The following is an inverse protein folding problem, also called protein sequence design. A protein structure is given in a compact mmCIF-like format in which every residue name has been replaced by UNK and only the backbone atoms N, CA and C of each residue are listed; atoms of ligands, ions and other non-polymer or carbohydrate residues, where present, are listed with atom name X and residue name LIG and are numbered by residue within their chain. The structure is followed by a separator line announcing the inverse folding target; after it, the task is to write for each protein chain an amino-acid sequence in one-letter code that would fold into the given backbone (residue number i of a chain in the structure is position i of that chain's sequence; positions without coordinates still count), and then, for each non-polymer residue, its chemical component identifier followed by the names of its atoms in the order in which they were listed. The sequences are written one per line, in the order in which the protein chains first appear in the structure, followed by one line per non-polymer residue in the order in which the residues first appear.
data_IF_976140593154
#
_entry.id   IF_976140593154
#
_cell.length_a   1.000
_cell.length_b   1.000
_cell.length_c   1.000
_cell.angle_alpha   90.00
_cell.angle_beta   90.00
_cell.angle_gamma   90.00
#
_symmetry.space_group_name_H-M   'P 1'
#
loop_
_entity.id
_entity.type
_entity.pdbx_description
1 polymer ?
#
# COMPACT_ATOMS: atom_id res chain seq x y z
N UNK A 1 10.25 57.14 -22.20
CA UNK A 1 10.87 56.52 -21.06
C UNK A 1 10.38 56.29 -19.95
N UNK A 2 8.92 56.49 -19.28
CA UNK A 2 8.57 55.75 -18.19
C UNK A 2 7.66 54.66 -18.98
N UNK A 3 7.00 53.98 -19.59
CA UNK A 3 6.23 53.26 -19.77
C UNK A 3 7.32 51.73 -20.01
N UNK A 4 8.55 51.59 -20.08
CA UNK A 4 9.31 50.89 -20.65
C UNK A 4 9.79 50.60 -19.54
N UNK A 5 10.19 51.44 -18.38
CA UNK A 5 10.47 50.88 -16.96
C UNK A 5 9.55 49.85 -16.27
N UNK A 6 8.21 50.46 -16.47
CA UNK A 6 7.14 49.62 -16.08
C UNK A 6 7.09 48.46 -16.44
N UNK A 7 7.03 48.69 -17.62
CA UNK A 7 6.90 46.92 -18.19
C UNK A 7 8.09 46.22 -17.37
N UNK A 8 9.58 46.65 -17.63
CA UNK A 8 10.56 45.87 -17.17
C UNK A 8 10.11 45.07 -15.65
N UNK A 9 9.62 46.59 -14.69
CA UNK A 9 9.74 45.72 -13.45
C UNK A 9 8.13 44.90 -13.11
N UNK A 10 7.18 45.28 -14.01
CA UNK A 10 6.18 44.14 -14.06
C UNK A 10 6.85 42.71 -14.73
N UNK A 11 7.36 42.58 -15.34
CA UNK A 11 8.21 41.16 -15.78
C UNK A 11 8.82 40.76 -14.93
N UNK A 12 9.89 41.12 -13.72
CA UNK A 12 10.61 41.12 -12.59
C UNK A 12 9.94 40.48 -11.16
N UNK A 13 8.70 41.36 -10.99
CA UNK A 13 7.61 40.82 -10.41
C UNK A 13 7.38 39.41 -10.55
N UNK A 14 6.85 39.01 -11.81
CA UNK A 14 5.75 38.17 -12.40
C UNK A 14 6.69 36.63 -12.03
N UNK A 15 8.27 36.85 -12.70
CA UNK A 15 8.83 35.85 -12.37
C UNK A 15 9.49 35.20 -11.12
N UNK A 16 9.55 36.39 -10.40
CA UNK A 16 9.72 36.47 -9.08
C UNK A 16 8.68 35.53 -8.60
N UNK A 17 7.76 36.31 -8.60
CA UNK A 17 6.00 35.34 -8.20
C UNK A 17 6.32 34.04 -8.69
N UNK A 18 6.41 33.52 -9.80
CA UNK A 18 6.96 32.53 -10.25
C UNK A 18 7.96 31.66 -10.17
N UNK A 19 9.14 31.90 -9.70
CA UNK A 19 9.85 31.10 -8.76
C UNK A 19 8.86 30.88 -7.62
N UNK A 20 8.82 31.93 -6.59
CA UNK A 20 8.19 31.11 -5.58
C UNK A 20 7.03 30.59 -5.34
N UNK A 21 6.35 29.90 -6.18
CA UNK A 21 5.16 29.26 -6.49
C UNK A 21 5.53 28.26 -7.07
N UNK A 22 6.98 27.76 -7.25
CA UNK A 22 7.43 26.47 -8.32
C UNK A 22 8.38 25.70 -7.53
N UNK A 23 8.71 26.51 -5.89
CA UNK A 23 9.33 26.01 -4.75
C UNK A 23 8.20 25.37 -4.28
N UNK A 24 7.56 24.62 -4.68
CA UNK A 24 6.75 22.83 -4.12
C UNK A 24 8.05 21.77 -4.06
N UNK A 25 8.24 21.36 -2.86
CA UNK A 25 9.24 20.52 -2.68
C UNK A 25 9.07 19.26 -3.64
N UNK A 26 9.66 19.10 -4.46
CA UNK A 26 9.84 17.86 -5.24
C UNK A 26 10.27 16.65 -4.44
N UNK A 27 10.53 16.92 -3.33
CA UNK A 27 11.08 15.93 -2.09
C UNK A 27 9.94 15.20 -1.69
N UNK A 28 8.86 15.31 -1.82
CA UNK A 28 8.06 14.23 -1.07
C UNK A 28 8.69 13.16 -1.58
N UNK A 29 9.02 11.82 -0.19
CA UNK A 29 9.02 10.52 -0.59
C UNK A 29 8.04 10.26 -1.18
N UNK A 30 8.76 9.08 -2.36
CA UNK A 30 7.49 8.64 -3.15
C UNK A 30 6.18 7.44 -2.25
N UNK A 31 6.65 7.67 -0.76
CA UNK A 31 6.13 6.82 0.11
C UNK A 31 4.29 7.62 0.37
N UNK A 32 4.87 9.08 0.20
CA UNK A 32 3.62 9.73 0.58
C UNK A 32 2.19 10.16 -0.41
N UNK A 33 2.85 9.85 -1.75
CA UNK A 33 1.81 9.92 -3.02
C UNK A 33 0.59 8.84 -2.76
N UNK A 34 1.00 8.01 -2.41
CA UNK A 34 -0.18 6.75 -1.96
C UNK A 34 -1.10 7.25 -0.89
N UNK A 35 -0.73 8.37 0.20
CA UNK A 35 -1.57 8.24 1.03
C UNK A 35 -3.32 9.63 1.12
N UNK A 36 -3.22 10.27 -0.26
CA UNK A 36 -4.09 10.63 -0.30
C UNK A 36 -5.20 10.90 -1.48
N UNK A 37 -4.94 9.44 -1.64
CA UNK A 37 -5.94 8.60 -2.70
C UNK A 37 -6.23 7.38 -2.21
N UNK A 38 -6.63 6.44 -1.22
CA UNK A 38 -6.80 5.55 -1.12
C UNK A 38 -7.98 5.40 -1.13
N UNK A 39 -8.69 5.29 -1.88
CA UNK A 39 -9.30 4.40 -2.76
C UNK A 39 -9.04 3.63 -3.74
N UNK A 40 -8.10 2.52 -2.95
CA UNK A 40 -6.67 1.80 -3.54
C UNK A 40 -7.30 0.87 -4.96
N UNK A 41 -7.90 1.33 -5.26
CA UNK A 41 -8.76 0.40 -6.49
C UNK A 41 -7.63 -0.56 -7.37
N UNK A 42 -7.92 -1.73 -6.81
CA UNK A 42 -6.67 -2.85 -7.24
C UNK A 42 -6.68 -2.63 -8.78
N UNK A 43 -5.40 -2.72 -9.09
CA UNK A 43 -5.01 -2.77 -10.78
C UNK A 43 -4.94 -4.49 -11.39
N UNK A 44 -5.03 -5.35 -10.55
CA UNK A 44 -5.07 -6.76 -10.84
C UNK A 44 -6.66 -6.63 -11.39
N UNK A 45 -6.80 -7.99 -12.38
CA UNK A 45 -8.56 -8.42 -12.18
C UNK A 45 -8.41 -9.01 -11.34
N UNK A 46 -9.68 -9.57 -10.85
CA UNK A 46 -10.24 -10.42 -10.44
C UNK A 46 -9.17 -12.02 -9.97
N UNK A 47 -9.11 -12.64 -11.80
CA UNK A 47 -8.84 -13.71 -11.81
C UNK A 47 -7.04 -13.36 -11.65
N UNK A 48 -6.12 -12.31 -11.66
CA UNK A 48 -5.11 -12.32 -11.41
C UNK A 48 -4.61 -12.06 -9.60
N UNK A 49 -5.56 -11.50 -9.44
CA UNK A 49 -5.40 -11.71 -8.03
C UNK A 49 -5.78 -12.66 -7.10
N UNK A 50 -6.63 -13.70 -7.57
CA UNK A 50 -6.85 -14.87 -7.02
C UNK A 50 -5.84 -15.58 -7.54
N UNK A 51 -5.25 -15.80 -8.88
CA UNK A 51 -4.07 -16.35 -8.70
C UNK A 51 -3.11 -16.45 -8.57
N UNK A 52 -2.79 -15.23 -7.42
CA UNK A 52 -1.50 -15.18 -6.35
C UNK A 52 -1.79 -15.16 -5.33
N UNK A 53 -3.24 -15.68 -4.92
CA UNK A 53 -3.45 -16.30 -3.65
C UNK A 53 -3.93 -17.73 -3.76
N UNK A 54 -3.66 -18.49 -4.51
CA UNK A 54 -4.12 -20.00 -5.60
C UNK A 54 -2.69 -20.37 -4.54
N UNK A 55 -2.94 -21.59 -3.56
CA UNK A 55 -2.33 -22.53 -3.59
C UNK A 55 -1.67 -23.38 -4.72
N UNK A 56 -1.00 -23.96 -5.17
CA UNK A 56 -0.84 -25.19 -6.36
C UNK A 56 -1.75 -26.18 -5.49
N UNK A 57 -2.45 -26.77 -6.65
CA UNK A 57 -3.38 -27.81 -6.22
C UNK A 57 -4.60 -27.41 -5.41
N UNK A 58 -4.48 -26.17 -4.53
CA UNK A 58 -5.41 -26.21 -3.56
C UNK A 58 -6.21 -24.92 -4.25
N UNK A 59 -6.78 -24.22 -2.51
CA UNK A 59 -7.88 -23.41 -2.27
C UNK A 59 -6.92 -21.66 -2.27
N UNK A 60 -7.68 -20.79 -2.59
CA UNK A 60 -6.87 -19.25 -2.02
C UNK A 60 -7.05 -19.22 -0.47
N UNK A 61 -5.95 -18.68 -0.25
CA UNK A 61 -5.24 -18.13 1.17
C UNK A 61 -5.56 -19.47 1.90
N UNK A 62 -5.39 -20.84 1.85
CA UNK A 62 -5.72 -22.21 2.63
C UNK A 62 -6.73 -22.18 3.10
N UNK A 63 -7.89 -21.34 2.49
CA UNK A 63 -9.45 -21.12 2.97
C UNK A 63 -9.65 -20.47 4.23
N UNK A 64 -8.50 -19.88 4.89
CA UNK A 64 -8.07 -19.04 6.03
C UNK A 64 -8.51 -17.94 5.75
N UNK A 65 -8.46 -17.35 4.45
CA UNK A 65 -8.26 -15.99 3.94
C UNK A 65 -9.25 -15.45 3.52
N UNK A 66 -9.20 -13.91 2.56
CA UNK A 66 -10.02 -13.64 1.81
C UNK A 66 -8.54 -12.65 1.17
N UNK A 67 -8.81 -13.50 -0.68
CA UNK A 67 -7.60 -12.56 -1.23
C UNK A 67 -8.22 -11.18 -1.84
N UNK A 68 -7.58 -9.62 -1.42
CA UNK A 68 -7.52 -9.00 -1.46
C UNK A 68 -6.69 -8.45 -2.43
N UNK A 69 -6.39 -7.98 -3.63
CA UNK A 69 -5.74 -7.42 -4.44
C UNK A 69 -4.17 -8.34 -4.54
N UNK A 70 -4.17 -9.70 -4.70
CA UNK A 70 -3.03 -10.40 -4.59
C UNK A 70 -2.34 -11.00 -3.65
N UNK A 71 -3.15 -10.39 -2.47
CA UNK A 71 -2.61 -10.35 -1.20
C UNK A 71 -3.72 -11.42 -0.06
N UNK A 72 -3.24 -12.40 0.28
CA UNK A 72 -3.89 -12.89 1.38
C UNK A 72 -4.40 -12.34 2.85
N UNK A 73 -5.67 -11.94 3.09
CA UNK A 73 -5.95 -11.12 4.47
C UNK A 73 -6.63 -12.46 5.31
N UNK A 74 -5.70 -12.76 5.96
CA UNK A 74 -5.84 -14.13 6.76
C UNK A 74 -6.91 -13.34 7.91
N UNK A 75 -7.84 -14.78 8.18
CA UNK A 75 -8.85 -14.53 8.97
C UNK A 75 -8.42 -14.47 10.91
N UNK A 76 -9.10 -14.01 11.71
CA UNK A 76 -8.62 -14.36 12.91
C UNK A 76 -10.06 -14.60 13.57
N UNK A 77 -9.87 -16.46 14.10
CA UNK A 77 -10.72 -17.07 14.69
C UNK A 77 -10.64 -17.94 15.99
N UNK A 78 -11.04 -18.13 16.60
CA UNK A 78 -10.88 -18.63 18.05
C UNK A 78 -10.39 -20.21 17.53
N UNK A 79 -8.81 -20.25 18.04
CA UNK A 79 -8.22 -20.16 19.28
C UNK A 79 -6.97 -18.98 18.79
N UNK A 80 -7.01 -19.10 17.44
CA UNK A 80 -5.94 -17.91 17.06
C UNK A 80 -6.14 -16.87 15.63
N UNK A 81 -5.08 -16.32 15.26
CA UNK A 81 -5.14 -15.80 14.09
C UNK A 81 -4.36 -17.10 12.81
N UNK A 82 -4.32 -16.51 11.76
CA UNK A 82 -3.85 -17.12 10.47
C UNK A 82 -2.51 -16.60 9.79
N UNK A 83 -1.34 -17.33 9.75
CA UNK A 83 -0.25 -16.36 9.26
C UNK A 83 0.23 -17.23 7.76
N UNK A 84 0.97 -16.45 7.55
CA UNK A 84 1.76 -16.31 6.55
C UNK A 84 1.09 -15.81 4.97
N UNK A 85 2.26 -16.04 3.55
CA UNK A 85 1.26 -15.41 2.39
C UNK A 85 -0.05 -15.90 2.02
N UNK A 86 -0.06 -17.34 1.94
CA UNK A 86 -1.33 -17.85 1.85
C UNK A 86 -2.21 -18.63 2.81
N UNK A 87 -2.23 -17.92 4.32
CA UNK A 87 -3.00 -18.11 5.70
C UNK A 87 -2.53 -19.46 6.42
N UNK A 88 -1.57 -20.08 5.52
CA UNK A 88 -1.13 -21.94 5.87
C UNK A 88 -0.29 -22.18 7.19
N UNK A 89 0.03 -21.06 8.24
CA UNK A 89 0.43 -21.14 9.39
C UNK A 89 -0.38 -20.94 10.51
N UNK A 90 -0.51 -21.80 11.98
CA UNK A 90 -0.99 -21.06 13.27
C UNK A 90 0.05 -21.65 13.84
N UNK A 91 -0.30 -21.11 15.71
CA UNK A 91 0.65 -21.70 16.54
C UNK A 91 -0.26 -22.56 17.21
N UNK A 92 -1.72 -22.40 17.19
CA UNK A 92 -2.22 -23.59 18.39
C UNK A 92 -2.95 -24.87 18.02
N UNK A 93 -1.88 -25.00 17.34
CA UNK A 93 -1.40 -26.67 16.92
C UNK A 93 -0.21 -27.53 16.66
N UNK A 94 0.72 -26.72 17.63
CA UNK A 94 2.41 -27.22 17.90
C UNK A 94 2.30 -28.71 18.83
N UNK A 95 3.36 -29.20 18.21
CA UNK A 95 3.33 -30.39 19.20
C UNK A 95 3.94 -29.85 20.35
N UNK A 96 3.31 -30.60 21.58
CA UNK A 96 3.54 -30.35 23.05
C UNK A 96 4.39 -31.19 23.55
N UNK A 97 5.07 -31.18 24.64
CA UNK A 97 5.73 -31.60 25.87
C UNK A 97 5.28 -31.46 26.80
N UNK A 98 4.55 -32.64 27.98
CA UNK A 98 4.26 -32.64 29.10
C UNK A 98 3.08 -31.68 29.29
N UNK A 99 2.19 -31.91 28.33
CA UNK A 99 1.49 -30.63 28.26
C UNK A 99 1.45 -28.85 27.69
N UNK A 100 2.99 -28.65 27.64
CA UNK A 100 3.12 -27.47 27.38
C UNK A 100 3.51 -27.33 25.45
N UNK A 101 2.96 -26.02 25.46
CA UNK A 101 3.55 -26.10 23.93
C UNK A 101 4.67 -25.14 24.23
N UNK A 102 5.68 -25.30 23.53
CA UNK A 102 6.62 -24.54 23.35
C UNK A 102 6.41 -22.66 22.80
N UNK A 103 7.40 -21.78 23.97
CA UNK A 103 6.75 -20.73 24.22
C UNK A 103 7.81 -19.97 22.87
#
# INVERSE_FOLDING_TARGET
MYTQGVLSVVLLLSTSLFILLLEIPQSLPLSLRNGLASNSSCRLSQSDSERRCRIPGGKLCSDRGQCNCGVCICQVTEPGKYYGPLCECHDWVCEAYDGEMCA
#
